data_IF_451952410144
#
_entry.id   IF_451952410144
#
_cell.length_a   1.000
_cell.length_b   1.000
_cell.length_c   1.000
_cell.angle_alpha   90.00
_cell.angle_beta   90.00
_cell.angle_gamma   90.00
#
_symmetry.space_group_name_H-M   'P 1'
#
loop_
_entity.id
_entity.type
_entity.pdbx_description
1 polymer ?
#
# COMPACT_ATOMS: atom_id res chain seq x y z
N UNK A 1 32.27 50.62 -10.01
CA UNK A 1 32.82 49.18 -10.36
C UNK A 1 32.04 48.44 -9.10
N UNK A 2 30.76 47.73 -9.28
CA UNK A 2 30.56 46.90 -8.72
C UNK A 2 29.76 45.71 -9.57
N UNK A 3 30.19 45.15 -9.58
CA UNK A 3 29.64 43.21 -10.10
C UNK A 3 28.88 42.73 -9.68
N UNK A 4 27.48 43.03 -10.23
CA UNK A 4 27.05 42.12 -9.52
C UNK A 4 26.51 40.72 -10.13
N UNK A 5 26.81 39.84 -9.36
CA UNK A 5 26.84 38.59 -9.27
C UNK A 5 25.42 38.14 -9.51
N UNK A 6 24.90 37.87 -10.41
CA UNK A 6 23.65 37.38 -10.94
C UNK A 6 24.09 35.71 -10.49
N UNK A 7 23.69 35.32 -9.32
CA UNK A 7 23.22 33.67 -8.97
C UNK A 7 22.29 33.47 -10.01
N UNK A 8 22.20 32.67 -11.35
CA UNK A 8 21.22 32.19 -11.49
C UNK A 8 21.26 30.79 -11.34
N UNK A 9 20.50 30.25 -10.26
CA UNK A 9 20.06 29.24 -9.88
C UNK A 9 19.40 28.37 -10.81
N UNK A 10 19.75 27.31 -11.76
CA UNK A 10 18.61 26.64 -12.36
C UNK A 10 17.61 26.68 -11.22
N UNK A 11 16.29 27.25 -12.02
CA UNK A 11 15.03 26.68 -11.69
C UNK A 11 14.33 25.71 -12.54
N UNK A 12 14.97 24.70 -11.95
CA UNK A 12 14.03 23.40 -12.65
C UNK A 12 12.85 23.67 -12.04
N UNK A 13 12.19 23.83 -13.55
CA UNK A 13 10.54 23.75 -13.43
C UNK A 13 10.47 22.76 -13.68
N UNK A 14 10.52 21.94 -12.07
CA UNK A 14 9.87 20.74 -11.57
C UNK A 14 8.41 20.73 -12.15
N UNK A 15 7.73 20.30 -13.34
CA UNK A 15 6.77 20.09 -13.91
C UNK A 15 5.67 19.88 -12.53
N UNK A 16 4.60 21.17 -12.55
CA UNK A 16 3.83 20.75 -11.15
C UNK A 16 2.99 19.53 -11.28
N UNK A 17 2.64 18.69 -10.83
CA UNK A 17 1.80 17.72 -10.30
C UNK A 17 0.55 18.20 -10.34
N UNK A 18 -0.40 18.08 -10.95
CA UNK A 18 -1.40 18.34 -11.69
C UNK A 18 -2.22 17.31 -10.69
N UNK A 19 -3.12 17.54 -9.83
CA UNK A 19 -3.85 16.65 -9.05
C UNK A 19 -5.31 16.66 -9.58
N UNK A 20 -5.75 17.57 -10.40
CA UNK A 20 -6.85 17.73 -11.03
C UNK A 20 -7.41 18.43 -10.17
N UNK A 21 -9.19 17.86 -10.23
CA UNK A 21 -9.96 19.10 -9.51
C UNK A 21 -11.49 18.16 -9.35
N UNK A 22 -11.87 18.44 -8.01
CA UNK A 22 -13.50 17.97 -8.53
C UNK A 22 -14.89 18.76 -7.91
N UNK A 23 -14.44 20.21 -7.91
CA UNK A 23 -15.09 21.63 -7.50
C UNK A 23 -16.29 21.66 -8.59
N UNK A 24 -15.52 21.55 -10.39
CA UNK A 24 -16.25 21.54 -11.07
C UNK A 24 -16.41 20.58 -12.17
N UNK A 25 -17.45 20.41 -12.63
CA UNK A 25 -17.30 18.96 -13.78
C UNK A 25 -17.55 19.73 -14.82
N UNK A 26 -16.99 19.27 -16.38
CA UNK A 26 -16.47 19.70 -17.34
C UNK A 26 -17.96 20.19 -18.11
N UNK A 27 -19.08 19.57 -17.82
CA UNK A 27 -20.70 20.12 -18.34
C UNK A 27 -20.71 21.00 -17.42
N UNK A 28 -20.66 21.61 -16.21
CA UNK A 28 -21.40 22.60 -15.52
C UNK A 28 -20.29 23.59 -15.62
N UNK A 29 -18.45 23.50 -15.92
CA UNK A 29 -18.36 24.88 -16.71
C UNK A 29 -18.43 25.22 -17.38
N UNK A 30 -19.00 24.62 -18.95
CA UNK A 30 -19.57 25.04 -20.09
C UNK A 30 -20.91 26.16 -20.19
N UNK A 31 -21.78 26.19 -18.83
CA UNK A 31 -23.13 26.96 -18.57
C UNK A 31 -23.02 27.84 -17.50
N UNK A 32 -21.94 27.73 -16.82
CA UNK A 32 -21.63 28.46 -15.42
C UNK A 32 -21.70 29.78 -15.41
N UNK A 33 -22.39 30.38 -14.78
CA UNK A 33 -22.11 32.11 -15.11
C UNK A 33 -20.94 32.08 -13.56
N UNK A 34 -20.01 32.52 -13.93
CA UNK A 34 -18.52 32.56 -12.72
C UNK A 34 -19.01 33.86 -12.11
N UNK A 35 -19.17 33.47 -10.72
CA UNK A 35 -19.77 34.79 -9.38
C UNK A 35 -17.66 35.61 -8.98
N UNK A 36 -17.84 35.96 -8.10
CA UNK A 36 -16.58 36.52 -7.21
C UNK A 36 -16.43 34.86 -6.21
N UNK A 37 -17.00 34.64 -5.94
CA UNK A 37 -16.85 33.19 -5.06
C UNK A 37 -16.38 31.96 -5.27
N UNK A 38 -16.58 32.28 -6.92
CA UNK A 38 -15.46 31.10 -7.52
C UNK A 38 -14.36 31.62 -8.00
N UNK A 39 -14.45 33.04 -8.38
CA UNK A 39 -12.98 33.29 -8.56
C UNK A 39 -12.40 32.98 -7.35
N UNK A 40 -12.62 33.40 -6.15
CA UNK A 40 -11.79 32.89 -5.31
C UNK A 40 -11.79 31.66 -4.61
N UNK A 41 -12.67 31.10 -4.72
CA UNK A 41 -12.00 29.37 -5.13
C UNK A 41 -11.33 29.09 -6.01
N UNK A 42 -11.09 29.56 -7.06
CA UNK A 42 -10.30 28.80 -8.14
C UNK A 42 -8.63 29.28 -8.15
N UNK A 43 -8.96 30.80 -7.30
CA UNK A 43 -7.64 31.43 -6.86
C UNK A 43 -6.68 31.03 -5.54
N UNK A 44 -7.82 30.66 -4.60
CA UNK A 44 -7.52 29.65 -3.23
C UNK A 44 -6.64 28.43 -3.80
N UNK A 45 -7.67 27.67 -4.86
CA UNK A 45 -6.76 26.26 -5.18
C UNK A 45 -5.66 26.52 -5.73
N UNK A 46 -5.51 27.60 -6.80
CA UNK A 46 -4.42 27.98 -7.66
C UNK A 46 -3.04 27.76 -6.45
N UNK A 47 -2.95 28.58 -5.47
CA UNK A 47 -2.28 28.91 -4.75
C UNK A 47 -1.96 27.40 -3.66
N UNK A 48 -3.11 26.56 -3.25
CA UNK A 48 -3.31 25.27 -2.73
C UNK A 48 -1.79 24.27 -3.85
N UNK A 49 -2.11 24.36 -5.01
CA UNK A 49 -1.29 23.69 -5.43
C UNK A 49 0.35 23.66 -5.40
N UNK A 50 0.62 25.28 -5.24
CA UNK A 50 1.80 25.13 -4.87
C UNK A 50 2.35 24.85 -3.94
N UNK A 51 1.60 25.08 -2.41
CA UNK A 51 2.13 24.55 -1.90
C UNK A 51 1.96 22.91 -1.25
N UNK A 52 1.32 22.54 -1.90
CA UNK A 52 1.06 20.29 -1.88
C UNK A 52 2.34 19.72 -2.39
N UNK A 53 3.47 19.26 -1.20
CA UNK A 53 4.63 18.35 -1.40
C UNK A 53 4.58 18.01 -2.57
N UNK A 54 5.68 18.44 -3.46
CA UNK A 54 6.29 18.60 -4.78
C UNK A 54 6.99 16.89 -4.80
N UNK A 55 7.74 16.42 -3.99
CA UNK A 55 8.73 15.26 -3.18
C UNK A 55 7.44 14.64 -2.21
N UNK A 56 7.27 13.26 -2.81
CA UNK A 56 6.79 12.48 -1.83
C UNK A 56 7.37 12.34 -0.31
N UNK A 57 6.44 12.88 0.50
CA UNK A 57 6.84 12.52 1.73
C UNK A 57 5.98 11.13 2.62
N UNK A 58 7.13 10.75 3.77
CA UNK A 58 6.12 10.22 4.34
C UNK A 58 4.79 10.06 4.94
N UNK A 59 3.71 9.14 5.27
CA UNK A 59 2.28 9.38 5.72
C UNK A 59 2.58 10.14 7.01
N UNK A 60 3.40 10.08 7.85
CA UNK A 60 2.79 10.52 9.05
C UNK A 60 3.44 12.17 9.04
N UNK A 61 4.58 12.69 8.18
CA UNK A 61 5.05 14.24 7.45
C UNK A 61 3.39 14.41 6.73
N UNK A 62 3.23 13.74 6.39
CA UNK A 62 2.16 14.25 5.18
C UNK A 62 0.65 14.73 6.66
N UNK A 63 0.31 13.98 6.97
CA UNK A 63 -0.71 13.96 7.80
C UNK A 63 -0.35 15.23 9.08
N UNK A 64 0.78 15.51 9.20
CA UNK A 64 1.46 16.59 10.32
C UNK A 64 1.23 17.81 9.68
N UNK A 65 1.24 17.60 7.85
CA UNK A 65 1.49 18.77 7.16
C UNK A 65 0.03 19.27 7.21
N UNK A 66 -1.01 18.59 7.00
CA UNK A 66 -2.59 18.84 6.87
C UNK A 66 -2.96 19.27 8.22
N UNK A 67 -2.51 18.53 9.11
CA UNK A 67 -3.06 19.43 10.66
C UNK A 67 -2.66 20.79 10.90
N UNK A 68 -1.63 20.77 10.15
CA UNK A 68 -0.59 22.51 10.35
C UNK A 68 -2.00 23.44 9.60
N UNK A 69 -2.10 22.64 8.13
CA UNK A 69 -3.15 23.40 7.39
C UNK A 69 -4.52 24.17 8.43
N UNK A 70 -4.79 22.75 8.87
CA UNK A 70 -5.92 22.95 9.75
C UNK A 70 -6.02 23.84 10.34
N UNK A 71 -4.83 23.72 11.71
CA UNK A 71 -4.95 24.75 12.50
C UNK A 71 -4.68 26.28 12.00
N UNK A 72 -3.79 26.37 11.01
CA UNK A 72 -3.59 27.99 10.68
C UNK A 72 -4.90 28.54 9.93
N UNK A 73 -5.48 27.52 9.09
CA UNK A 73 -7.49 28.12 8.93
C UNK A 73 -8.09 28.61 9.82
N UNK A 74 -7.73 28.53 11.24
CA UNK A 74 -8.48 29.18 12.46
C UNK A 74 -8.08 30.37 12.65
N UNK A 75 -6.95 31.16 12.10
CA UNK A 75 -6.73 32.42 12.11
C UNK A 75 -7.51 33.25 11.03
N UNK A 76 -7.88 32.82 10.47
CA UNK A 76 -9.41 33.36 9.42
C UNK A 76 -10.43 33.47 10.46
N UNK A 77 -10.81 35.09 10.44
CA UNK A 77 -12.07 35.57 11.24
C UNK A 77 -13.31 35.06 10.66
N UNK A 78 -13.48 35.69 9.24
CA UNK A 78 -14.29 35.19 8.80
C UNK A 78 -14.78 33.68 8.36
N UNK A 79 -15.85 33.14 8.66
CA UNK A 79 -16.32 31.91 8.48
C UNK A 79 -16.44 32.00 6.74
N UNK A 80 -17.12 32.73 6.32
CA UNK A 80 -17.32 32.63 4.88
C UNK A 80 -15.82 32.45 4.02
N UNK A 81 -15.06 33.55 4.47
CA UNK A 81 -14.05 33.25 3.78
C UNK A 81 -12.64 31.89 4.15
N UNK A 82 -13.14 31.65 5.16
CA UNK A 82 -12.42 30.26 6.06
C UNK A 82 -13.17 29.27 5.56
N UNK A 83 -14.17 29.10 5.03
CA UNK A 83 -15.16 28.52 4.38
C UNK A 83 -14.46 27.66 3.04
N UNK A 84 -14.77 28.86 2.33
CA UNK A 84 -14.28 29.05 0.55
C UNK A 84 -12.73 28.81 0.58
N UNK A 85 -12.10 29.11 1.57
CA UNK A 85 -10.77 28.44 1.10
C UNK A 85 -10.29 27.39 1.72
N UNK A 86 -11.20 26.74 2.79
CA UNK A 86 -10.83 24.96 2.77
C UNK A 86 -11.73 24.21 1.89
N UNK A 87 -12.76 24.89 1.42
CA UNK A 87 -13.05 23.86 0.29
C UNK A 87 -11.61 23.52 -0.95
N UNK A 88 -11.44 24.80 -1.11
CA UNK A 88 -10.40 24.54 -1.67
C UNK A 88 -8.99 23.65 -1.75
N UNK A 89 -8.67 23.72 0.11
CA UNK A 89 -7.54 23.28 0.37
C UNK A 89 -7.72 21.43 0.04
N UNK A 90 -9.38 21.21 0.67
CA UNK A 90 -9.88 20.15 0.35
C UNK A 90 -10.06 19.38 -0.71
N UNK A 91 -10.23 20.28 -1.79
CA UNK A 91 -9.90 19.77 -3.65
C UNK A 91 -8.80 19.05 -3.47
N UNK A 92 -7.48 20.50 -3.42
CA UNK A 92 -6.17 19.95 -3.61
C UNK A 92 -5.38 18.75 -3.10
N UNK A 93 -5.61 18.62 -1.43
CA UNK A 93 -5.53 17.63 -0.64
C UNK A 93 -5.88 16.46 -1.25
N UNK A 94 -7.33 16.52 -1.60
CA UNK A 94 -8.16 15.28 -1.85
C UNK A 94 -7.28 14.21 -3.26
N UNK A 95 -7.08 15.74 -4.25
CA UNK A 95 -6.69 15.02 -5.30
C UNK A 95 -4.98 14.46 -4.93
N UNK A 96 -4.19 15.04 -4.30
CA UNK A 96 -3.13 14.13 -4.02
C UNK A 96 -3.23 13.10 -3.45
N UNK A 97 -4.13 13.22 -2.58
CA UNK A 97 -4.02 11.98 -1.82
C UNK A 97 -4.70 10.57 -2.35
N UNK A 98 -5.80 10.95 -3.50
CA UNK A 98 -5.99 10.48 -4.43
C UNK A 98 -5.16 9.29 -4.83
N UNK A 99 -4.35 10.62 -5.89
CA UNK A 99 -3.57 10.33 -7.25
C UNK A 99 -1.97 9.60 -6.46
N UNK A 100 -1.68 10.40 -5.24
CA UNK A 100 0.25 10.02 -5.40
C UNK A 100 0.08 9.44 -3.89
N UNK A 101 -0.44 10.02 -2.85
CA UNK A 101 -0.16 9.40 -1.10
C UNK A 101 -0.84 8.15 -1.55
N UNK A 102 -2.31 7.92 -1.39
CA UNK A 102 -2.79 6.88 -1.16
C UNK A 102 -1.93 5.63 -1.83
N UNK A 103 -1.96 5.36 -3.01
CA UNK A 103 -0.54 4.63 -3.52
C UNK A 103 0.47 4.12 -3.07
N UNK A 104 1.18 5.16 -2.55
CA UNK A 104 2.78 4.95 -1.98
C UNK A 104 2.43 4.34 -0.96
N UNK A 105 1.73 5.08 0.24
CA UNK A 105 1.31 4.68 1.50
C UNK A 105 1.24 3.08 1.84
N UNK A 106 0.05 2.93 0.74
CA UNK A 106 -0.29 1.85 0.72
C UNK A 106 0.92 0.17 0.39
N UNK A 107 1.52 0.61 -0.47
CA UNK A 107 2.81 -0.05 -1.04
C UNK A 107 4.07 -0.20 0.03
N UNK A 108 3.64 1.09 1.01
CA UNK A 108 4.53 0.96 2.01
C UNK A 108 4.39 0.09 2.77
N UNK A 109 2.97 0.18 3.31
CA UNK A 109 2.20 -0.88 3.82
C UNK A 109 2.31 -1.86 4.23
N UNK A 110 2.57 -2.49 2.80
CA UNK A 110 2.32 -3.49 2.06
C UNK A 110 3.78 -4.05 2.28
N UNK A 111 5.12 -3.35 2.03
CA UNK A 111 6.42 -3.74 2.52
C UNK A 111 6.55 -3.80 4.23
N UNK A 112 5.58 -3.51 4.88
CA UNK A 112 5.82 -3.25 5.77
C UNK A 112 6.96 -2.20 6.54
N UNK A 113 7.03 -0.99 5.95
CA UNK A 113 7.87 0.31 6.30
C UNK A 113 6.79 1.62 6.62
N UNK A 114 5.16 0.60 6.40
CA UNK A 114 4.47 2.11 7.34
C UNK A 114 3.46 1.02 8.35
N UNK A 115 2.78 2.19 9.19
CA UNK A 115 2.22 1.21 9.84
C UNK A 115 0.77 1.56 9.58
N UNK A 116 -0.31 0.89 10.16
CA UNK A 116 -2.07 0.23 9.97
C UNK A 116 -2.50 1.63 10.78
N UNK A 117 -2.20 2.22 11.61
CA UNK A 117 -2.57 3.88 12.08
C UNK A 117 -2.50 4.61 11.40
N UNK A 118 -1.01 5.08 10.93
CA UNK A 118 -0.99 6.20 9.78
C UNK A 118 -1.45 5.95 8.46
N UNK A 119 -1.44 4.34 7.50
CA UNK A 119 -1.89 4.15 6.64
C UNK A 119 -3.66 4.07 6.77
N UNK A 120 -4.30 4.14 7.99
CA UNK A 120 -5.91 4.28 8.26
C UNK A 120 -6.23 5.73 7.93
N UNK A 121 -5.08 6.60 8.94
CA UNK A 121 -5.85 7.66 9.20
C UNK A 121 -5.82 8.67 7.54
N UNK A 122 -5.16 8.62 7.16
CA UNK A 122 -5.07 8.98 5.72
C UNK A 122 -6.05 8.40 4.71
N UNK A 123 -6.37 7.23 4.81
CA UNK A 123 -7.82 6.50 3.99
C UNK A 123 -8.95 7.56 4.61
N UNK A 124 -9.04 7.43 5.98
CA UNK A 124 -10.26 8.38 6.84
C UNK A 124 -10.36 9.70 6.23
N UNK A 125 -9.05 10.54 5.99
CA UNK A 125 -9.15 11.70 5.72
C UNK A 125 -9.28 11.75 4.27
N UNK A 126 -9.01 11.01 3.38
CA UNK A 126 -9.12 10.39 2.09
C UNK A 126 -10.97 10.92 1.96
N UNK A 127 -11.88 10.26 2.65
CA UNK A 127 -13.26 10.02 2.58
C UNK A 127 -13.75 11.15 3.49
N UNK A 128 -13.35 11.65 4.40
CA UNK A 128 -13.64 12.77 5.03
C UNK A 128 -13.68 14.03 3.86
N UNK A 129 -12.57 14.11 2.90
CA UNK A 129 -12.71 15.18 1.89
C UNK A 129 -13.50 14.94 0.97
N UNK A 130 -13.98 13.65 0.52
CA UNK A 130 -14.76 13.00 -0.15
C UNK A 130 -16.51 13.78 0.02
N UNK A 131 -16.64 13.48 1.53
CA UNK A 131 -17.73 13.43 1.94
C UNK A 131 -17.94 15.24 1.89
N UNK A 132 -16.80 16.20 2.59
CA UNK A 132 -16.94 17.00 2.62
C UNK A 132 -17.55 18.19 1.22
N UNK A 133 -17.02 17.46 0.14
CA UNK A 133 -16.83 17.95 -1.62
C UNK A 133 -17.85 17.97 -2.22
N UNK A 134 -18.58 16.61 -1.38
CA UNK A 134 -19.69 15.92 -2.03
C UNK A 134 -19.14 15.03 -3.20
N UNK A 135 -18.15 14.39 -3.35
CA UNK A 135 -17.43 14.13 -4.47
C UNK A 135 -17.26 12.47 -4.60
N UNK A 136 -16.80 12.05 -5.65
CA UNK A 136 -16.05 10.20 -5.79
C UNK A 136 -14.80 10.11 -5.84
N UNK A 137 -14.29 11.91 -5.70
CA UNK A 137 -13.42 11.86 -6.73
C UNK A 137 -13.06 11.97 -8.48
N UNK A 138 -13.80 12.10 -8.54
CA UNK A 138 -13.86 12.15 -10.36
C UNK A 138 -13.56 13.40 -10.55
N UNK A 139 -12.36 13.60 -11.61
CA UNK A 139 -12.06 15.08 -11.79
C UNK A 139 -10.78 15.07 -11.30
N UNK A 140 -10.44 14.27 -10.30
CA UNK A 140 -8.86 14.42 -9.93
C UNK A 140 -8.07 13.27 -10.28
N UNK A 141 -6.81 13.71 -10.52
CA UNK A 141 -6.05 12.81 -10.84
C UNK A 141 -6.18 11.47 -10.42
N UNK A 142 -5.97 10.29 -11.69
CA UNK A 142 -5.76 8.70 -11.34
C UNK A 142 -4.89 8.16 -10.44
N UNK A 143 -4.43 7.51 -9.51
CA UNK A 143 -4.07 6.81 -8.98
C UNK A 143 -2.53 6.59 -9.58
N UNK A 144 -1.36 7.35 -9.70
CA UNK A 144 -0.31 6.72 -10.05
C UNK A 144 0.15 5.37 -9.81
N UNK A 145 0.90 5.03 -10.93
CA UNK A 145 1.10 3.04 -11.01
C UNK A 145 2.81 3.16 -10.05
N UNK A 146 2.35 2.62 -8.95
CA UNK A 146 3.59 2.35 -8.22
C UNK A 146 4.35 1.14 -8.70
N UNK A 147 4.25 0.23 -10.04
CA UNK A 147 4.46 -0.59 -10.32
C UNK A 147 4.24 -2.09 -9.34
N UNK A 148 4.44 -3.25 -10.38
CA UNK A 148 3.94 -4.26 -9.21
C UNK A 148 5.19 -4.34 -8.88
N UNK A 149 4.83 -5.18 -7.41
CA UNK A 149 6.13 -5.45 -6.99
C UNK A 149 6.90 -6.86 -7.60
N UNK A 150 7.78 -6.36 -8.17
CA UNK A 150 8.73 -6.90 -9.05
C UNK A 150 9.89 -7.36 -8.13
N UNK A 151 9.86 -8.64 -8.73
CA UNK A 151 11.31 -10.00 -8.43
C UNK A 151 12.35 -9.44 -8.69
N UNK A 152 12.35 -8.32 -9.47
CA UNK A 152 13.52 -7.98 -10.85
C UNK A 152 14.82 -7.39 -9.67
N UNK A 153 15.49 -7.93 -9.69
CA UNK A 153 16.98 -7.44 -9.84
C UNK A 153 17.99 -7.46 -8.11
N UNK A 154 18.38 -8.29 -7.55
CA UNK A 154 19.52 -8.58 -6.79
C UNK A 154 20.14 -7.44 -6.83
N UNK A 155 20.16 -5.62 -6.89
CA UNK A 155 20.69 -5.09 -6.79
C UNK A 155 20.33 -3.95 -6.70
N UNK A 156 20.71 -2.94 -5.61
CA UNK A 156 20.40 -2.14 -4.54
C UNK A 156 19.09 -2.52 -3.18
N UNK A 157 20.70 -3.01 -1.87
CA UNK A 157 19.76 -3.39 -0.77
C UNK A 157 19.00 -4.42 -0.43
N UNK A 158 19.62 -5.70 -0.32
CA UNK A 158 19.49 -6.71 0.41
C UNK A 158 19.25 -6.10 1.80
N UNK A 159 18.15 -5.03 2.04
CA UNK A 159 18.29 -4.75 3.72
C UNK A 159 18.01 -6.59 4.17
N UNK A 160 18.66 -6.45 5.39
CA UNK A 160 18.47 -7.51 6.50
C UNK A 160 17.02 -7.70 6.94
N UNK A 161 16.34 -6.62 6.72
CA UNK A 161 14.86 -6.24 7.67
C UNK A 161 13.94 -7.34 6.92
N UNK A 162 14.25 -7.09 5.99
CA UNK A 162 13.17 -8.16 4.89
C UNK A 162 13.17 -9.49 4.46
N UNK A 163 14.27 -9.96 5.54
CA UNK A 163 14.62 -11.41 5.62
C UNK A 163 12.78 -12.11 6.14
N UNK A 164 12.84 -13.51 5.82
CA UNK A 164 11.50 -13.99 7.10
C UNK A 164 12.15 -15.26 7.07
N UNK A 165 12.87 -15.30 8.50
CA UNK A 165 13.26 -16.51 9.25
C UNK A 165 11.91 -17.66 9.66
N UNK A 166 12.56 -19.00 9.22
CA UNK A 166 11.11 -19.99 9.19
C UNK A 166 11.14 -20.26 10.84
N UNK A 167 9.91 -20.90 11.34
CA UNK A 167 10.09 -21.23 12.69
C UNK A 167 10.46 -22.70 12.75
N UNK A 168 11.54 -22.54 13.70
CA UNK A 168 12.20 -23.78 14.04
C UNK A 168 10.92 -24.96 15.19
N UNK A 169 10.66 -24.12 15.97
CA UNK A 169 10.25 -24.36 17.05
C UNK A 169 8.78 -25.64 16.50
N UNK A 170 8.73 -26.63 16.09
CA UNK A 170 7.15 -27.27 15.59
C UNK A 170 6.52 -26.80 15.16
N UNK A 171 7.15 -26.05 14.02
CA UNK A 171 6.21 -25.12 13.18
C UNK A 171 4.92 -25.91 12.28
N UNK A 172 4.69 -27.40 11.90
CA UNK A 172 3.54 -28.16 11.80
C UNK A 172 2.39 -28.05 12.86
N UNK A 173 2.59 -28.12 14.16
CA UNK A 173 1.30 -27.82 14.90
C UNK A 173 0.38 -27.19 15.17
N UNK A 174 1.02 -25.68 14.46
CA UNK A 174 -0.44 -24.81 14.46
C UNK A 174 -1.12 -24.83 13.05
N UNK A 175 -0.18 -25.69 12.32
CA UNK A 175 -0.97 -25.73 10.62
C UNK A 175 -2.00 -26.60 10.81
N UNK A 176 -3.00 -26.87 9.59
CA UNK A 176 -3.86 -27.60 9.09
C UNK A 176 -2.61 -28.63 7.68
N UNK A 177 -3.44 -30.19 8.12
CA UNK A 177 -2.35 -30.74 6.97
C UNK A 177 -3.31 -31.65 6.37
N UNK A 178 -3.20 -31.69 5.07
CA UNK A 178 -3.61 -32.77 3.98
C UNK A 178 -3.51 -34.10 3.66
N UNK A 179 -3.82 -35.46 4.01
CA UNK A 179 -3.07 -36.41 4.27
C UNK A 179 -3.12 -37.22 5.89
N UNK A 180 -3.19 -38.28 5.97
CA UNK A 180 -3.10 -39.30 6.95
C UNK A 180 -1.38 -39.62 6.91
N UNK A 181 -0.62 -39.67 7.34
CA UNK A 181 0.99 -39.56 7.85
C UNK A 181 1.01 -41.12 7.53
N UNK A 182 1.66 -41.16 6.01
CA UNK A 182 1.54 -42.87 5.46
C UNK A 182 2.70 -43.18 6.02
N UNK A 183 2.75 -44.66 6.53
CA UNK A 183 4.17 -45.67 6.81
C UNK A 183 4.84 -45.21 5.78
N UNK A 184 5.42 -44.50 4.96
CA UNK A 184 6.87 -44.92 3.76
C UNK A 184 6.75 -43.25 3.50
N UNK A 185 6.25 -42.01 4.83
CA UNK A 185 6.99 -41.33 5.10
C UNK A 185 6.67 -39.93 3.91
N UNK A 186 5.46 -40.05 3.29
CA UNK A 186 4.80 -38.94 2.72
C UNK A 186 4.48 -37.79 3.29
N UNK A 187 5.49 -36.86 3.32
CA UNK A 187 5.05 -35.59 4.62
C UNK A 187 3.73 -35.18 4.15
N UNK A 188 2.90 -34.97 5.12
CA UNK A 188 1.61 -34.64 5.36
C UNK A 188 1.72 -33.14 4.56
N UNK A 189 0.55 -32.70 3.36
CA UNK A 189 0.52 -31.19 2.75
C UNK A 189 -0.05 -30.01 3.55
N UNK A 190 1.01 -29.16 3.50
CA UNK A 190 0.53 -28.32 3.97
C UNK A 190 -0.55 -27.52 3.53
N UNK A 191 -1.01 -26.95 3.92
CA UNK A 191 -2.43 -26.02 2.87
C UNK A 191 -1.93 -24.96 2.66
N UNK A 192 -2.65 -24.49 1.46
CA UNK A 192 -3.00 -22.72 1.47
C UNK A 192 -3.76 -21.70 1.94
N UNK A 193 -3.07 -20.52 2.11
CA UNK A 193 -4.49 -19.95 2.78
C UNK A 193 -5.46 -19.58 1.13
N UNK A 194 -6.70 -19.02 1.79
CA UNK A 194 -7.60 -18.78 0.79
C UNK A 194 -9.02 -17.50 0.63
N UNK A 195 -9.08 -17.16 -0.07
CA UNK A 195 -9.54 -15.75 -0.39
C UNK A 195 -11.10 -16.50 -0.86
N UNK A 196 -12.54 -16.12 -0.23
CA UNK A 196 -13.82 -16.11 -0.87
C UNK A 196 -14.13 -15.82 -2.22
N UNK A 197 -13.15 -15.04 -2.70
CA UNK A 197 -12.87 -14.94 -3.96
C UNK A 197 -12.17 -14.30 -4.14
N UNK A 198 -10.92 -14.72 -5.53
CA UNK A 198 -9.39 -13.98 -5.71
C UNK A 198 -9.20 -13.19 -6.42
N UNK A 199 -10.55 -12.37 -7.13
CA UNK A 199 -10.39 -11.07 -7.80
C UNK A 199 -10.57 -9.81 -6.83
N UNK A 200 -12.01 -10.36 -5.85
CA UNK A 200 -12.68 -9.03 -4.92
C UNK A 200 -12.98 -9.59 -3.92
N UNK A 201 -11.91 -10.16 -2.81
CA UNK A 201 -12.11 -10.38 -1.48
C UNK A 201 -13.02 -10.02 -0.73
N UNK A 202 -14.12 -10.58 0.06
CA UNK A 202 -14.53 -10.47 1.30
C UNK A 202 -13.56 -10.84 2.74
N UNK A 203 -13.28 -11.86 2.52
CA UNK A 203 -12.76 -12.46 3.50
C UNK A 203 -11.13 -13.68 3.15
N UNK A 204 -10.25 -13.73 4.26
CA UNK A 204 -9.20 -14.48 3.37
C UNK A 204 -8.91 -15.70 4.71
N UNK A 205 -8.84 -17.11 4.66
CA UNK A 205 -8.83 -18.01 5.48
C UNK A 205 -7.45 -18.28 5.84
N UNK A 206 -6.69 -18.91 6.58
CA UNK A 206 -5.89 -19.33 7.02
C UNK A 206 -5.97 -20.92 7.66
N UNK A 207 -5.31 -21.66 7.20
CA UNK A 207 -5.28 -23.05 7.60
C UNK A 207 -4.70 -23.09 8.85
N UNK A 208 -4.59 -22.47 9.77
CA UNK A 208 -4.50 -22.93 11.51
C UNK A 208 -5.45 -23.93 11.81
N UNK A 209 -4.36 -24.74 13.17
CA UNK A 209 -5.06 -25.84 14.08
C UNK A 209 -6.09 -25.46 14.56
N UNK A 210 -5.49 -24.06 15.20
CA UNK A 210 -6.48 -24.12 16.72
C UNK A 210 -6.91 -22.31 16.86
N UNK A 211 -8.13 -21.90 17.05
CA UNK A 211 -8.40 -20.23 17.08
C UNK A 211 -9.03 -20.04 15.75
N UNK A 212 -9.02 -18.50 15.45
CA UNK A 212 -9.76 -17.68 14.24
C UNK A 212 -8.88 -18.19 12.96
N UNK A 213 -9.72 -18.66 12.12
CA UNK A 213 -9.16 -18.95 10.68
C UNK A 213 -9.91 -18.14 9.55
N UNK A 214 -10.74 -17.40 9.88
CA UNK A 214 -11.38 -17.02 8.68
C UNK A 214 -11.52 -15.20 9.30
N UNK A 215 -10.66 -14.48 8.27
CA UNK A 215 -10.59 -12.70 8.34
C UNK A 215 -10.88 -12.08 7.65
N UNK A 216 -11.64 -10.90 8.11
CA UNK A 216 -11.84 -9.49 7.28
C UNK A 216 -10.90 -8.99 6.41
N UNK A 217 -10.91 -9.05 5.05
CA UNK A 217 -9.69 -8.12 4.63
C UNK A 217 -9.73 -6.78 4.90
N UNK A 218 -10.92 -5.90 5.52
CA UNK A 218 -10.74 -4.40 5.36
C UNK A 218 -10.19 -3.93 6.59
N UNK A 219 -9.65 -4.80 7.66
CA UNK A 219 -9.02 -4.62 8.50
C UNK A 219 -7.72 -5.64 9.30
N UNK A 220 -6.78 -5.05 9.81
CA UNK A 220 -5.60 -5.46 9.94
C UNK A 220 -5.65 -6.92 10.84
N UNK A 221 -5.03 -7.00 11.18
CA UNK A 221 -4.80 -8.35 12.18
C UNK A 221 -3.91 -7.56 13.82
N UNK A 222 -5.25 -7.92 14.66
CA UNK A 222 -5.15 -7.29 15.71
C UNK A 222 -4.48 -8.41 17.05
N UNK A 223 -4.05 -9.55 16.66
CA UNK A 223 -3.43 -10.44 17.47
C UNK A 223 -2.55 -9.80 18.86
N UNK A 224 -3.50 -10.14 19.99
CA UNK A 224 -2.59 -10.16 21.62
C UNK A 224 -1.22 -10.68 21.41
N UNK A 225 -1.19 -11.94 20.85
CA UNK A 225 -0.16 -12.45 21.61
C UNK A 225 1.19 -12.70 20.28
N UNK A 226 0.35 -12.23 19.03
CA UNK A 226 1.74 -12.01 17.87
C UNK A 226 1.23 -10.96 17.29
N UNK A 227 1.86 -9.94 17.31
CA UNK A 227 1.78 -8.78 16.49
C UNK A 227 2.28 -8.82 15.09
N UNK A 228 3.11 -9.77 14.63
CA UNK A 228 3.53 -10.11 13.14
C UNK A 228 2.20 -10.26 12.17
N UNK A 229 2.28 -9.68 10.97
CA UNK A 229 1.47 -9.94 10.06
C UNK A 229 0.67 -11.35 9.67
N UNK A 230 -0.58 -11.56 9.32
CA UNK A 230 -0.85 -12.63 9.22
C UNK A 230 -0.30 -13.84 8.37
N UNK A 231 -0.11 -12.92 7.17
CA UNK A 231 0.55 -13.92 5.70
C UNK A 231 1.89 -14.44 6.04
N UNK A 232 2.82 -12.77 6.80
CA UNK A 232 4.09 -12.83 7.48
C UNK A 232 4.28 -14.10 8.30
N UNK A 233 3.24 -14.38 9.54
CA UNK A 233 3.55 -15.55 10.63
C UNK A 233 2.88 -16.56 9.91
N UNK A 234 1.75 -17.27 8.80
CA UNK A 234 1.72 -18.48 8.26
C UNK A 234 2.64 -19.00 6.92
N UNK A 235 3.20 -17.81 6.82
CA UNK A 235 4.46 -18.43 5.57
C UNK A 235 5.81 -18.86 6.31
N UNK A 236 6.01 -18.51 7.90
CA UNK A 236 7.33 -19.18 8.66
C UNK A 236 6.84 -20.44 9.12
N UNK A 237 5.90 -20.39 9.39
CA UNK A 237 5.34 -21.87 9.85
C UNK A 237 5.39 -22.94 8.72
N UNK A 238 4.64 -22.46 8.03
CA UNK A 238 4.42 -23.46 6.56
C UNK A 238 5.93 -23.16 6.04
N UNK A 239 6.95 -22.36 5.70
CA UNK A 239 8.17 -23.01 5.11
C UNK A 239 9.16 -23.62 6.36
N UNK A 240 8.96 -23.44 7.63
CA UNK A 240 9.61 -24.03 8.43
C UNK A 240 8.82 -25.91 8.86
N UNK A 241 7.93 -26.03 8.68
CA UNK A 241 6.86 -27.10 8.61
C UNK A 241 7.00 -27.91 7.08
N UNK A 242 7.12 -27.45 5.92
CA UNK A 242 7.76 -27.93 4.67
C UNK A 242 9.00 -27.95 4.42
N UNK A 243 10.22 -27.70 5.47
CA UNK A 243 11.67 -27.83 5.45
C UNK A 243 12.23 -29.29 5.15
N UNK A 244 11.68 -30.01 5.11
CA UNK A 244 11.82 -31.79 4.43
C UNK A 244 11.24 -32.23 2.73
N UNK A 245 10.43 -31.20 2.69
CA UNK A 245 9.29 -31.10 1.16
C UNK A 245 9.20 -30.24 0.58
N UNK A 246 10.17 -29.44 0.47
CA UNK A 246 9.86 -28.02 0.36
C UNK A 246 9.46 -27.39 -1.22
N UNK A 247 9.38 -28.41 -2.19
CA UNK A 247 9.68 -27.77 -3.41
C UNK A 247 8.89 -27.46 -3.81
N UNK A 248 7.39 -28.94 -3.58
CA UNK A 248 6.42 -28.48 -4.33
C UNK A 248 4.93 -27.32 -3.15
N UNK A 249 5.53 -27.62 -2.09
CA UNK A 249 4.76 -25.70 -1.15
C UNK A 249 5.44 -24.66 -1.53
N UNK A 250 6.99 -24.66 -1.74
CA UNK A 250 7.45 -23.24 -2.71
C UNK A 250 7.03 -23.05 -3.88
N UNK A 251 6.74 -23.78 -4.68
CA UNK A 251 6.25 -23.72 -6.49
C UNK A 251 4.54 -23.11 -5.55
N UNK A 252 4.14 -23.63 -5.44
CA UNK A 252 2.59 -23.50 -5.33
C UNK A 252 2.04 -22.11 -4.52
N UNK A 253 2.94 -22.25 -3.29
CA UNK A 253 2.88 -20.63 -2.48
C UNK A 253 3.25 -19.44 -3.40
N UNK A 254 4.12 -19.60 -4.19
CA UNK A 254 5.14 -18.69 -4.99
C UNK A 254 3.62 -18.47 -6.31
N UNK A 255 3.54 -19.49 -6.38
CA UNK A 255 2.40 -19.18 -7.35
C UNK A 255 0.65 -18.36 -7.13
N UNK A 256 0.40 -19.31 -6.06
CA UNK A 256 -0.79 -18.32 -5.37
C UNK A 256 -0.67 -16.75 -5.11
N UNK A 257 0.70 -16.85 -4.78
CA UNK A 257 0.87 -15.22 -4.37
C UNK A 257 1.36 -14.38 -5.33
N UNK A 258 1.60 -14.45 -6.59
CA UNK A 258 2.03 -13.93 -7.82
C UNK A 258 0.57 -13.76 -8.42
N UNK A 259 -0.46 -15.09 -8.74
CA UNK A 259 -1.56 -15.03 -9.45
C UNK A 259 -2.69 -14.54 -8.86
N UNK A 260 -2.91 -14.22 -7.51
CA UNK A 260 -4.05 -13.97 -6.59
C UNK A 260 -3.33 -13.04 -5.81
N UNK A 261 -2.19 -12.73 -4.90
CA UNK A 261 -2.20 -11.70 -4.06
C UNK A 261 -1.49 -11.09 -4.43
N UNK A 262 -0.40 -10.72 -5.38
CA UNK A 262 0.69 -9.54 -6.17
C UNK A 262 -0.92 -8.40 -6.95
N UNK A 263 -1.74 -9.04 -7.84
CA UNK A 263 -3.04 -8.49 -8.57
C UNK A 263 -3.74 -7.83 -7.20
N UNK A 264 -3.89 -8.54 -5.95
CA UNK A 264 -4.28 -7.24 -5.04
C UNK A 264 -3.62 -6.41 -4.35
N UNK A 265 -2.80 -6.45 -4.29
CA UNK A 265 -1.58 -5.26 -3.53
C UNK A 265 -1.57 -4.03 -4.74
N UNK A 266 -1.77 -4.55 -6.01
CA UNK A 266 -1.88 -3.71 -7.19
C UNK A 266 -3.06 -2.71 -7.51
N UNK A 267 -3.73 -3.20 -6.76
CA UNK A 267 -5.63 -2.83 -6.34
C UNK A 267 -5.24 -1.13 -6.49
N UNK A 268 -5.99 -0.24 -7.09
CA UNK A 268 -5.50 1.09 -7.10
C UNK A 268 -6.74 1.69 -6.26
N UNK A 269 -8.19 1.11 -6.14
CA UNK A 269 -9.19 1.35 -5.63
C UNK A 269 -9.48 0.65 -4.43
N UNK A 270 -8.71 -0.30 -3.81
CA UNK A 270 -8.93 -0.99 -2.96
C UNK A 270 -7.78 -1.39 -2.04
N UNK A 271 -7.52 -0.77 -0.86
CA UNK A 271 -6.73 -1.09 0.27
C UNK A 271 -7.25 -2.32 0.80
N UNK A 272 -6.47 -3.63 1.44
CA UNK A 272 -6.77 -4.29 1.79
C UNK A 272 -5.84 -4.21 3.19
N UNK A 273 -5.92 -4.28 4.57
CA UNK A 273 -5.32 -4.30 5.33
C UNK A 273 -4.79 -5.76 5.99
N UNK A 274 -5.37 -6.48 6.11
CA UNK A 274 -5.04 -7.97 6.38
C UNK A 274 -3.85 -7.82 6.14
N UNK A 275 -3.67 -7.63 4.58
CA UNK A 275 -2.07 -8.37 3.68
C UNK A 275 -0.92 -7.17 4.32
N UNK A 276 -1.05 -7.13 5.48
CA UNK A 276 0.04 -6.44 6.15
C UNK A 276 1.64 -6.52 5.94
N UNK A 277 2.40 -5.98 5.03
CA UNK A 277 4.14 -6.87 4.83
C UNK A 277 3.92 -8.18 3.87
N UNK A 278 2.44 -8.11 2.98
CA UNK A 278 2.93 -9.31 1.96
C UNK A 278 3.21 -9.12 0.82
N UNK A 279 4.12 -7.71 0.57
CA UNK A 279 5.26 -7.77 -0.21
C UNK A 279 6.42 -8.92 0.06
N UNK A 280 6.97 -8.42 1.31
CA UNK A 280 7.91 -9.80 1.91
C UNK A 280 7.82 -10.85 1.73
N UNK A 281 6.63 -11.37 1.60
CA UNK A 281 6.31 -12.62 1.54
C UNK A 281 6.35 -13.06 -0.01
N UNK A 282 6.27 -12.11 -1.05
CA UNK A 282 6.42 -12.35 -2.25
C UNK A 282 7.12 -12.65 -2.58
N UNK A 283 8.26 -11.33 -2.10
CA UNK A 283 9.97 -11.38 -2.14
C UNK A 283 10.58 -13.08 -1.84
N UNK A 284 10.23 -13.31 -0.83
CA UNK A 284 10.46 -14.48 0.48
C UNK A 284 10.43 -15.79 -0.65
N UNK A 285 9.46 -16.05 -1.06
CA UNK A 285 8.34 -17.14 -1.97
C UNK A 285 9.33 -17.22 -3.19
N UNK A 286 9.70 -15.92 -3.96
CA UNK A 286 10.12 -16.21 -5.25
C UNK A 286 11.57 -16.37 -4.81
N UNK A 287 12.34 -15.98 -3.97
CA UNK A 287 13.45 -16.01 -3.91
C UNK A 287 13.87 -17.52 -3.59
N UNK A 288 12.90 -18.22 -2.50
CA UNK A 288 12.62 -19.75 -2.77
C UNK A 288 12.20 -21.00 -3.66
N UNK A 289 12.03 -20.39 -4.69
CA UNK A 289 11.91 -21.07 -5.65
C UNK A 289 13.28 -20.97 -6.33
N UNK A 290 13.83 -19.80 -6.67
CA UNK A 290 14.97 -19.57 -7.47
C UNK A 290 16.32 -19.99 -6.81
N UNK A 291 16.14 -20.22 -5.11
CA UNK A 291 17.53 -20.98 -4.97
C UNK A 291 16.99 -22.67 -4.99
N UNK A 292 16.12 -23.25 -5.23
CA UNK A 292 16.13 -24.96 -6.05
C UNK A 292 16.42 -25.23 -7.42
N UNK A 293 16.76 -24.30 -8.08
CA UNK A 293 16.69 -24.00 -9.54
C UNK A 293 18.45 -24.67 -9.83
N UNK A 294 19.26 -24.03 -8.63
CA UNK A 294 20.95 -23.67 -9.12
C UNK A 294 21.41 -25.29 -8.39
N UNK A 295 20.84 -26.23 -7.37
CA UNK A 295 21.13 -27.17 -7.11
C UNK A 295 21.55 -28.69 -7.71
N UNK A 296 20.60 -28.57 -9.12
CA UNK A 296 20.57 -29.97 -9.94
C UNK A 296 21.32 -29.31 -11.36
N UNK A 297 22.48 -29.09 -11.32
CA UNK A 297 23.61 -29.19 -12.26
C UNK A 297 24.25 -30.73 -12.42
N UNK A 298 24.53 -30.89 -13.54
CA UNK A 298 25.63 -32.56 -13.55
C UNK A 298 26.44 -32.22 -12.81
N UNK A 299 27.17 -33.41 -12.16
CA UNK A 299 28.37 -33.80 -11.21
C UNK A 299 28.62 -34.54 -12.60
N UNK A 300 29.63 -33.48 -13.21
CA UNK A 300 30.17 -34.20 -14.30
C UNK A 300 31.96 -34.79 -13.78
N UNK A 301 31.67 -36.22 -14.11
CA UNK A 301 32.23 -37.25 -13.38
C UNK A 301 33.94 -36.98 -14.24
N UNK A 302 34.69 -36.39 -13.83
CA UNK A 302 36.26 -36.72 -13.78
C UNK A 302 36.81 -38.02 -14.22
#
# INVERSE_FOLDING_TARGET
MIQAVFLLLPISVIATFNVGTALYNTDEVMYKTWDEEDVLMLRSRMLMDQLIPKNIVDGKTFLDYVKLIMKTSEIITSDQTRRIAMVSVADAIGGYLQGMMLPHVNDAYYKGRESFEVTNELHVLSRKIKFILDTDGRGWTAPVDIGRPTVTSAGIGDNDNDRIYEEEENPCAALLHSGEPSADGQSATVLLPVFDDNSYPGSLAFPFTVGKRLFPVDRPWTGSDDRRPLLIRYYRLAAGCTSSAPLQFRSDMHRWLDEVVVPLLADRHRWYPVLAGASRVVRAAARAVGNGTVADGPIGKA
#
